data_IF_360255494709
#
_entry.id   IF_360255494709
#
_cell.length_a   1.000
_cell.length_b   1.000
_cell.length_c   1.000
_cell.angle_alpha   90.00
_cell.angle_beta   90.00
_cell.angle_gamma   90.00
#
_symmetry.space_group_name_H-M   'P 1'
#
loop_
_entity.id
_entity.type
_entity.pdbx_description
1 polymer ?
#
# COMPACT_ATOMS: atom_id res chain seq x y z
N UNK A 1 4.37 6.32 11.66
CA UNK A 1 4.25 5.19 11.22
C UNK A 1 5.29 4.58 11.28
N UNK A 2 5.53 2.72 11.44
CA UNK A 2 6.64 2.34 11.03
C UNK A 2 7.16 2.33 9.73
N UNK A 3 7.98 2.10 8.93
CA UNK A 3 8.82 2.19 7.90
C UNK A 3 10.58 2.35 7.75
N UNK A 4 10.59 0.97 7.39
CA UNK A 4 12.14 0.73 7.60
C UNK A 4 13.30 1.56 6.71
N UNK A 5 13.26 2.98 6.52
CA UNK A 5 13.50 3.79 5.32
C UNK A 5 13.25 3.05 4.31
N UNK A 6 12.38 2.92 3.65
CA UNK A 6 12.20 2.67 2.64
C UNK A 6 10.78 3.39 1.76
N UNK A 7 10.58 3.47 0.71
CA UNK A 7 10.24 4.37 -0.59
C UNK A 7 8.47 3.72 -0.17
N UNK A 8 8.06 4.85 0.23
CA UNK A 8 6.48 4.70 0.26
C UNK A 8 5.40 5.76 -1.38
N UNK A 9 4.43 5.23 -1.74
CA UNK A 9 3.59 6.18 -1.96
C UNK A 9 2.68 6.50 -1.79
N UNK A 10 1.90 7.51 -1.96
CA UNK A 10 0.77 8.56 -1.55
C UNK A 10 0.37 9.00 -2.21
N UNK A 11 -1.48 8.48 -2.65
CA UNK A 11 -2.14 9.15 -3.99
C UNK A 11 -3.55 9.67 -2.90
N UNK A 12 -4.00 10.53 -3.48
CA UNK A 12 -5.22 11.08 -3.54
C UNK A 12 -6.60 9.70 -4.64
N UNK A 13 -7.40 9.34 -3.85
CA UNK A 13 -8.35 8.60 -4.43
C UNK A 13 -9.71 9.44 -5.01
N UNK A 14 -10.17 8.77 -6.38
CA UNK A 14 -11.36 10.01 -6.68
C UNK A 14 -12.14 10.59 -5.48
N UNK A 15 -12.96 9.87 -4.62
CA UNK A 15 -13.26 10.11 -4.12
C UNK A 15 -12.85 11.18 -2.66
N UNK A 16 -11.82 11.59 -2.94
CA UNK A 16 -11.19 12.00 -1.94
C UNK A 16 -10.00 11.80 -1.05
N UNK A 17 -10.35 10.49 -0.32
CA UNK A 17 -9.89 9.62 0.25
C UNK A 17 -8.11 9.54 -0.04
N UNK A 18 -7.48 9.35 0.83
CA UNK A 18 -5.78 9.17 0.85
C UNK A 18 -5.55 8.05 1.20
N UNK A 19 -4.88 7.46 0.28
CA UNK A 19 -4.08 5.99 -0.16
C UNK A 19 -2.45 6.64 0.25
N UNK A 20 -2.45 5.06 1.64
CA UNK A 20 -0.16 5.01 1.58
C UNK A 20 -0.10 3.77 1.76
N UNK A 21 0.77 3.57 0.50
CA UNK A 21 1.39 2.17 0.47
C UNK A 21 2.70 2.13 0.78
N UNK A 22 3.33 1.32 1.83
CA UNK A 22 4.24 1.67 2.92
C UNK A 22 4.96 -0.06 3.33
N UNK A 23 6.07 0.17 4.08
CA UNK A 23 6.06 -0.97 4.62
C UNK A 23 5.91 -0.59 5.91
N UNK A 24 5.20 -1.81 6.33
CA UNK A 24 4.49 -1.27 7.91
C UNK A 24 5.56 -2.11 8.91
N UNK A 25 6.57 -1.99 8.95
CA UNK A 25 7.83 -2.00 9.98
C UNK A 25 8.82 -1.40 10.31
N UNK A 26 9.44 -1.68 11.54
CA UNK A 26 10.63 -0.44 11.56
C UNK A 26 11.93 -0.73 11.12
N UNK A 27 12.00 -1.76 10.96
CA UNK A 27 13.53 -2.53 10.20
C UNK A 27 13.04 -3.64 9.17
N UNK A 28 12.01 -4.15 8.71
CA UNK A 28 12.04 -5.36 7.66
C UNK A 28 11.37 -4.35 6.21
N UNK A 29 11.74 -4.92 5.38
CA UNK A 29 10.83 -4.65 4.24
C UNK A 29 9.31 -5.20 3.89
N UNK A 30 8.95 -6.00 5.04
CA UNK A 30 7.48 -6.53 5.03
C UNK A 30 6.84 -6.87 6.47
N UNK A 31 5.71 -6.31 6.08
CA UNK A 31 4.78 -6.32 4.70
C UNK A 31 4.80 -5.44 4.13
N UNK A 32 4.10 -5.54 2.72
CA UNK A 32 3.53 -4.42 2.05
C UNK A 32 2.03 -4.12 1.93
N UNK A 33 2.08 -2.69 2.88
CA UNK A 33 0.52 -2.44 3.51
C UNK A 33 0.21 -1.21 2.78
N UNK A 34 -1.03 -1.41 2.44
CA UNK A 34 -1.88 -0.56 1.86
C UNK A 34 -2.80 0.54 3.09
N UNK A 35 -3.20 1.36 3.40
CA UNK A 35 -3.53 2.56 4.30
C UNK A 35 -4.22 3.50 3.91
N UNK A 36 -5.61 3.54 4.11
CA UNK A 36 -6.27 4.68 4.37
C UNK A 36 -6.83 5.98 4.85
N UNK A 37 -6.71 6.76 4.94
CA UNK A 37 -7.19 7.87 5.37
C UNK A 37 -8.70 8.86 5.03
N UNK A 38 -9.55 8.59 5.93
CA UNK A 38 -10.62 9.42 5.04
C UNK A 38 -11.06 10.81 5.81
N UNK A 39 -10.28 11.31 6.64
CA UNK A 39 -10.15 12.28 7.26
C UNK A 39 -8.58 13.62 7.24
N UNK A 40 -8.47 13.53 6.19
CA UNK A 40 -7.45 14.83 5.47
C UNK A 40 -6.00 14.06 5.66
N UNK A 41 -5.61 12.65 5.97
CA UNK A 41 -4.34 12.47 6.46
C UNK A 41 -4.03 12.65 8.09
N UNK A 42 -5.10 13.18 8.91
CA UNK A 42 -5.48 12.95 10.35
C UNK A 42 -4.98 11.76 11.29
N UNK A 43 -5.40 11.09 10.32
CA UNK A 43 -5.40 9.09 10.91
C UNK A 43 -5.15 8.39 9.51
N UNK A 44 -4.70 7.08 9.73
CA UNK A 44 -5.01 5.92 8.87
C UNK A 44 -5.45 4.94 9.32
N UNK A 45 -6.86 4.77 10.11
CA UNK A 45 -7.73 3.20 10.66
C UNK A 45 -7.58 2.37 10.08
N UNK A 46 -7.81 2.22 8.19
CA UNK A 46 -7.78 1.02 8.03
C UNK A 46 -6.74 0.98 7.00
N UNK A 47 -6.11 -0.78 7.35
CA UNK A 47 -5.10 -0.97 6.35
C UNK A 47 -5.30 -2.36 6.19
N UNK A 48 -4.66 -2.56 5.23
CA UNK A 48 -4.33 -4.13 4.51
C UNK A 48 -3.28 -4.51 4.08
N UNK A 49 -2.40 -5.34 3.85
CA UNK A 49 -1.60 -5.87 3.59
C UNK A 49 -1.93 -6.84 1.92
N UNK A 50 -1.12 -6.33 1.33
CA UNK A 50 -0.83 -6.34 -0.41
C UNK A 50 -0.11 -7.25 -0.75
N UNK A 51 0.93 -7.30 0.41
CA UNK A 51 1.94 -8.46 0.26
C UNK A 51 1.98 -8.90 1.62
N UNK A 52 2.57 -10.31 2.25
CA UNK A 52 3.54 -10.73 3.59
C UNK A 52 3.94 -11.62 3.09
N UNK A 53 5.01 -12.08 4.19
CA UNK A 53 5.64 -13.76 4.16
C UNK A 53 7.23 -13.21 3.72
N UNK A 54 8.08 -13.83 4.03
CA UNK A 54 9.37 -14.16 3.87
C UNK A 54 9.93 -13.25 2.39
N UNK A 55 10.50 -12.21 2.26
CA UNK A 55 11.33 -11.78 1.22
C UNK A 55 11.30 -10.14 1.58
N UNK A 56 11.88 -9.55 0.61
CA UNK A 56 11.99 -8.02 0.63
C UNK A 56 11.28 -7.06 -0.47
N UNK A 57 10.11 -6.37 -0.26
CA UNK A 57 8.84 -5.68 -0.82
C UNK A 57 9.13 -4.39 -0.95
N UNK A 58 9.30 -3.64 -2.00
CA UNK A 58 10.12 -2.12 -2.28
C UNK A 58 9.81 -1.52 -3.30
N UNK A 59 9.80 -0.31 -2.87
CA UNK A 59 9.52 0.81 -4.05
C UNK A 59 8.01 0.59 -4.28
N UNK A 60 7.16 0.90 -4.14
CA UNK A 60 5.82 1.05 -4.55
C UNK A 60 5.87 2.04 -5.37
N UNK A 61 4.76 1.80 -6.30
CA UNK A 61 3.78 2.80 -7.04
C UNK A 61 2.48 2.48 -7.19
N UNK A 62 1.09 2.88 -6.86
CA UNK A 62 0.12 2.89 -6.97
C UNK A 62 -1.17 3.90 -7.75
N UNK A 63 -1.74 3.09 -8.94
CA UNK A 63 -2.79 4.34 -9.65
C UNK A 63 -3.66 3.89 -9.42
N UNK A 64 -5.20 4.52 -9.21
CA UNK A 64 -6.60 4.35 -9.63
C UNK A 64 -6.57 4.60 -10.84
N UNK A 65 -6.82 3.54 -11.80
CA UNK A 65 -7.27 3.12 -12.80
C UNK A 65 -9.08 3.69 -13.00
N UNK A 66 -9.54 3.70 -14.39
CA UNK A 66 -11.11 4.31 -14.75
C UNK A 66 -12.13 3.72 -14.03
N UNK A 67 -11.82 2.19 -14.50
CA UNK A 67 -13.26 1.20 -13.31
C UNK A 67 -12.86 1.57 -11.96
N UNK A 68 -11.75 2.15 -11.23
CA UNK A 68 -12.37 2.78 -9.96
C UNK A 68 -10.91 1.62 -9.27
N UNK A 69 -10.32 0.42 -9.89
CA UNK A 69 -8.92 0.05 -9.38
C UNK A 69 -8.22 0.55 -8.59
N UNK A 70 -7.44 -0.08 -7.59
CA UNK A 70 -6.19 0.21 -7.07
C UNK A 70 -5.26 -0.58 -7.69
N UNK A 71 -4.59 -0.22 -8.05
CA UNK A 71 -2.75 -1.07 -8.90
C UNK A 71 -2.06 -0.69 -8.34
N UNK A 72 -1.32 -1.82 -7.59
CA UNK A 72 -0.19 -1.17 -6.89
C UNK A 72 1.23 -2.29 -7.59
N UNK A 73 2.31 -1.63 -8.06
CA UNK A 73 3.09 -2.49 -8.77
C UNK A 73 4.21 -2.63 -7.57
N UNK A 74 5.10 -2.96 -7.34
CA UNK A 74 6.21 -3.04 -6.36
C UNK A 74 7.46 -4.30 -6.56
N UNK A 75 8.48 -4.46 -6.25
CA UNK A 75 10.01 -4.99 -6.14
C UNK A 75 9.21 -5.91 -5.24
N UNK A 76 10.32 -7.40 -5.47
CA UNK A 76 10.56 -8.20 -4.99
C UNK A 76 11.72 -8.99 -5.37
N UNK A 77 11.86 -10.09 -4.10
CA UNK A 77 12.55 -11.33 -4.52
C UNK A 77 14.24 -10.96 -4.82
N UNK A 78 14.69 -9.77 -3.75
CA UNK A 78 15.55 -9.05 -3.83
C UNK A 78 15.68 -8.03 -5.11
N UNK A 79 14.54 -7.46 -5.06
CA UNK A 79 14.34 -6.53 -6.47
C UNK A 79 14.59 -6.93 -7.52
N UNK A 80 14.72 -8.25 -8.12
CA UNK A 80 14.38 -9.26 -9.21
C UNK A 80 13.10 -9.03 -10.05
N UNK A 81 12.05 -9.07 -9.02
CA UNK A 81 10.86 -9.57 -9.58
C UNK A 81 9.50 -8.21 -9.40
N UNK A 82 9.06 -7.69 -10.54
CA UNK A 82 8.06 -6.99 -10.10
C UNK A 82 6.34 -7.53 -9.77
N UNK A 83 5.86 -7.37 -8.73
CA UNK A 83 4.65 -7.91 -8.74
C UNK A 83 3.73 -6.64 -8.85
N UNK A 84 2.23 -7.28 -9.07
CA UNK A 84 1.37 -6.48 -9.26
C UNK A 84 -0.07 -7.05 -8.29
N UNK A 85 -0.42 -5.86 -7.52
CA UNK A 85 -1.57 -6.45 -6.34
C UNK A 85 -2.61 -5.46 -7.57
N UNK A 86 -3.70 -6.00 -7.22
CA UNK A 86 -5.47 -5.23 -7.78
C UNK A 86 -6.23 -5.09 -6.59
N UNK A 87 -6.43 -3.75 -6.36
CA UNK A 87 -8.01 -4.46 -5.27
C UNK A 87 -8.72 -3.20 -5.44
N UNK A 88 -9.78 -3.36 -4.71
CA UNK A 88 -10.88 -2.07 -4.88
C UNK A 88 -10.83 -1.55 -3.66
N UNK A 89 -10.77 -0.26 -3.06
CA UNK A 89 -10.81 0.54 -1.70
C UNK A 89 -11.36 -0.21 -0.85
N UNK A 90 -12.51 -0.93 -0.94
CA UNK A 90 -13.53 -1.48 0.34
C UNK A 90 -13.15 -2.61 0.36
N UNK A 91 -11.89 -3.19 0.20
CA UNK A 91 -10.84 -4.14 0.23
C UNK A 91 -10.21 -4.04 1.33
N UNK A 92 -9.69 -2.36 1.58
CA UNK A 92 -9.18 -1.83 2.96
C UNK A 92 -9.91 -1.72 3.70
N UNK A 93 -10.90 -0.63 3.52
CA UNK A 93 -11.98 -0.28 4.79
C UNK A 93 -12.76 -1.34 5.39
N UNK A 94 -13.19 -2.29 4.52
CA UNK A 94 -13.74 -3.60 5.40
C UNK A 94 -12.70 -4.44 5.69
N UNK A 95 -12.36 -3.70 7.56
CA UNK A 95 -11.86 -4.83 8.55
C UNK A 95 -12.76 -5.71 9.25
N UNK A 96 -12.65 -6.95 9.43
CA UNK A 96 -13.47 -7.79 10.35
C UNK A 96 -12.94 -7.91 11.73
#
# INVERSE_FOLDING_TARGET
FPNPNAAVDFIRLRNGHLLLVYNNSFTNRTPMTAAISTDDAKTFPHRRNVAEGPGDFAYPTAVQTRDGKIHVVFTSDERTVIRHGVFDESAVLKQK
#
